data_IF_471191845398
#
_entry.id   IF_471191845398
#
_cell.length_a   1.000
_cell.length_b   1.000
_cell.length_c   1.000
_cell.angle_alpha   90.00
_cell.angle_beta   90.00
_cell.angle_gamma   90.00
#
_symmetry.space_group_name_H-M   'P 1'
#
loop_
_entity.id
_entity.type
_entity.pdbx_description
1 polymer ?
#
# COMPACT_ATOMS: atom_id res chain seq x y z
N UNK A 1 24.46 -4.75 -7.07
CA UNK A 1 25.49 -5.72 -6.76
C UNK A 1 25.52 -6.63 -5.12
N UNK A 2 25.67 -7.48 -4.95
CA UNK A 2 25.06 -7.95 -3.92
C UNK A 2 26.32 -9.01 -3.30
N UNK A 3 26.70 -8.24 -2.01
CA UNK A 3 28.36 -8.59 -1.28
C UNK A 3 27.33 -9.32 0.01
N UNK A 4 28.20 -10.40 0.11
CA UNK A 4 27.93 -11.39 1.24
C UNK A 4 28.55 -10.72 2.22
N UNK A 5 28.21 -10.64 3.47
CA UNK A 5 29.37 -10.45 4.70
C UNK A 5 28.49 -12.08 5.72
N UNK A 6 29.18 -12.44 5.97
CA UNK A 6 29.36 -13.97 6.79
C UNK A 6 28.56 -14.59 6.08
N UNK A 7 27.65 -15.22 6.50
CA UNK A 7 26.10 -15.87 6.13
C UNK A 7 24.39 -14.69 5.68
N UNK A 8 25.50 -13.62 5.54
CA UNK A 8 24.00 -12.26 5.11
C UNK A 8 24.65 -11.79 3.88
N UNK A 9 23.41 -11.79 2.77
CA UNK A 9 23.46 -10.72 1.63
C UNK A 9 23.01 -9.71 2.08
N UNK A 10 23.79 -8.51 1.45
CA UNK A 10 23.09 -7.38 1.56
C UNK A 10 23.12 -7.14 -0.27
N UNK A 11 21.67 -6.24 -0.31
CA UNK A 11 21.53 -6.02 -1.59
C UNK A 11 20.98 -4.73 -1.65
N UNK A 12 22.44 -4.12 -2.16
CA UNK A 12 22.29 -2.36 -2.61
C UNK A 12 21.23 -2.50 -3.92
N UNK A 13 20.46 -1.89 -3.33
CA UNK A 13 19.82 -1.86 -4.53
C UNK A 13 20.17 0.06 -5.44
N UNK A 14 20.73 0.75 -5.28
CA UNK A 14 21.66 1.70 -5.83
C UNK A 14 22.26 1.19 -6.72
N UNK A 15 22.89 0.10 -7.05
CA UNK A 15 23.61 -0.51 -7.77
C UNK A 15 23.06 -1.35 -8.72
N UNK A 16 21.75 -1.78 -8.66
CA UNK A 16 21.00 -2.51 -9.67
C UNK A 16 21.31 -1.61 -11.09
N UNK A 17 22.16 -2.37 -12.24
CA UNK A 17 21.81 -2.10 -12.76
C UNK A 17 20.41 -2.02 -13.83
N UNK A 18 19.18 -0.67 -13.61
CA UNK A 18 18.10 -0.87 -13.52
C UNK A 18 17.30 -0.28 -13.24
N UNK A 19 17.80 0.25 -11.65
CA UNK A 19 17.06 0.79 -11.03
C UNK A 19 17.19 2.43 -11.17
N UNK A 20 18.01 2.97 -11.84
CA UNK A 20 18.26 4.09 -12.60
C UNK A 20 17.13 3.99 -13.81
N UNK A 21 16.93 2.79 -14.48
CA UNK A 21 16.17 2.33 -15.56
C UNK A 21 14.20 2.62 -15.24
N UNK A 22 14.65 1.73 -13.82
CA UNK A 22 13.02 2.07 -13.38
C UNK A 22 12.85 3.12 -13.18
N UNK A 23 12.72 3.93 -12.75
CA UNK A 23 12.53 5.58 -12.81
C UNK A 23 12.22 6.24 -14.27
N UNK A 24 13.00 5.98 -14.77
CA UNK A 24 12.81 6.62 -16.58
C UNK A 24 11.32 5.49 -17.58
N UNK A 25 11.81 4.29 -16.99
CA UNK A 25 10.66 3.12 -17.33
C UNK A 25 9.33 3.65 -17.33
N UNK A 26 9.44 3.91 -15.82
CA UNK A 26 8.01 4.01 -15.34
C UNK A 26 7.39 5.50 -16.06
N UNK A 27 8.36 6.73 -15.74
CA UNK A 27 7.85 7.85 -16.47
C UNK A 27 7.63 7.92 -18.46
N UNK A 28 8.33 6.94 -18.97
CA UNK A 28 8.00 6.40 -20.58
C UNK A 28 7.06 5.85 -20.31
N UNK A 29 6.54 4.73 -19.53
CA UNK A 29 5.26 3.94 -19.34
C UNK A 29 4.40 5.11 -19.03
N UNK A 30 4.17 6.38 -18.72
CA UNK A 30 3.74 7.14 -18.50
C UNK A 30 2.60 7.05 -17.28
N UNK A 31 3.39 6.68 -15.84
CA UNK A 31 3.37 6.02 -15.20
C UNK A 31 3.33 7.03 -14.25
N UNK A 32 2.97 8.28 -13.62
CA UNK A 32 3.42 8.96 -12.96
C UNK A 32 4.13 8.71 -11.15
N UNK A 33 4.82 7.89 -10.77
CA UNK A 33 5.30 7.26 -9.61
C UNK A 33 6.70 7.49 -9.66
N UNK A 34 7.24 8.38 -8.57
CA UNK A 34 8.55 8.92 -8.36
C UNK A 34 9.37 8.19 -7.06
N UNK A 35 10.45 7.31 -7.30
CA UNK A 35 11.22 7.03 -6.78
C UNK A 35 12.55 7.54 -6.28
N UNK A 36 12.80 7.61 -5.00
CA UNK A 36 14.25 8.11 -4.83
C UNK A 36 15.30 7.12 -4.19
N UNK A 37 16.70 6.99 -4.58
CA UNK A 37 17.08 5.53 -4.39
C UNK A 37 17.46 6.02 -2.58
N UNK A 38 17.73 6.87 -2.32
CA UNK A 38 17.83 7.46 -0.76
C UNK A 38 16.42 7.54 -0.15
N UNK A 39 15.83 7.98 -0.73
CA UNK A 39 14.34 8.50 0.30
C UNK A 39 13.29 7.12 -0.07
N UNK A 40 13.38 6.33 -0.76
CA UNK A 40 12.05 5.57 -0.97
C UNK A 40 12.57 4.69 -0.03
N UNK A 41 13.79 3.52 -0.33
CA UNK A 41 14.15 2.67 0.59
C UNK A 41 13.99 2.80 1.91
N UNK A 42 13.22 1.96 2.80
CA UNK A 42 13.11 1.60 3.90
C UNK A 42 14.39 1.36 5.02
N UNK A 43 14.90 1.57 6.23
CA UNK A 43 16.18 1.49 6.62
C UNK A 43 15.74 0.33 7.40
N UNK A 44 17.37 -0.70 7.33
CA UNK A 44 17.32 -2.03 7.49
C UNK A 44 17.53 -2.05 8.58
N UNK A 45 17.60 -1.14 9.87
CA UNK A 45 17.20 -1.69 11.02
C UNK A 45 15.74 -1.58 11.66
N UNK A 46 15.82 -2.74 12.57
CA UNK A 46 14.80 -3.51 13.30
C UNK A 46 14.54 -1.89 14.20
N UNK A 47 13.53 -1.85 14.95
CA UNK A 47 13.24 -1.43 15.93
C UNK A 47 12.90 -2.41 17.33
N UNK A 48 14.06 -2.37 17.60
CA UNK A 48 14.62 -3.72 18.69
C UNK A 48 14.05 -3.42 20.24
N UNK A 49 13.26 -2.35 20.75
CA UNK A 49 12.73 -1.64 21.68
C UNK A 49 11.83 -2.78 22.63
N UNK A 50 10.74 -2.99 21.78
CA UNK A 50 9.70 -3.42 22.24
C UNK A 50 9.34 -5.12 21.75
N UNK A 51 11.01 -5.60 21.00
CA UNK A 51 10.48 -7.20 19.97
C UNK A 51 11.46 -8.51 21.13
N UNK A 52 10.72 -9.35 21.22
CA UNK A 52 11.37 -10.48 22.00
C UNK A 52 12.62 -10.88 20.79
N UNK A 53 12.70 -10.31 19.70
CA UNK A 53 13.79 -11.16 18.61
C UNK A 53 14.59 -9.55 18.40
N UNK A 54 15.72 -9.76 19.07
CA UNK A 54 16.67 -8.89 19.37
C UNK A 54 17.78 -8.87 18.07
N UNK A 55 17.33 -9.05 16.43
CA UNK A 55 18.27 -9.19 15.65
C UNK A 55 18.34 -7.85 15.52
N UNK A 56 19.12 -6.87 14.83
CA UNK A 56 19.55 -5.75 14.78
C UNK A 56 19.04 -5.43 13.60
N UNK A 57 19.08 -6.16 12.09
CA UNK A 57 18.43 -6.13 10.90
C UNK A 57 17.46 -6.67 10.76
N UNK A 58 16.58 -5.89 9.76
CA UNK A 58 15.37 -6.56 9.21
C UNK A 58 15.98 -7.98 8.33
N UNK A 59 15.28 -9.14 7.87
CA UNK A 59 15.92 -10.38 7.11
C UNK A 59 14.96 -9.56 5.19
N UNK A 60 14.26 -8.14 5.00
CA UNK A 60 14.13 -7.84 4.11
C UNK A 60 14.64 -6.15 3.44
N UNK A 61 14.45 -6.03 2.24
CA UNK A 61 14.58 -4.64 2.13
C UNK A 61 13.12 -4.19 1.69
N UNK A 62 12.64 -2.77 2.17
CA UNK A 62 11.17 -2.64 1.07
C UNK A 62 11.75 -1.29 0.44
N UNK A 63 11.30 -0.93 -0.61
CA UNK A 63 11.21 0.56 -1.01
C UNK A 63 9.54 1.03 -1.56
N UNK A 64 9.15 2.34 -1.48
CA UNK A 64 7.91 2.77 -2.21
C UNK A 64 8.29 3.27 -3.27
N UNK A 65 7.47 3.66 -4.44
CA UNK A 65 6.75 4.51 -5.31
C UNK A 65 5.52 5.37 -4.95
N UNK A 66 5.63 6.55 -4.99
CA UNK A 66 4.63 7.40 -5.19
C UNK A 66 4.73 8.68 -5.74
N UNK A 67 3.49 9.14 -5.79
CA UNK A 67 3.48 10.45 -6.74
C UNK A 67 4.30 11.82 -6.53
N UNK A 68 4.86 11.79 -5.53
CA UNK A 68 5.48 13.02 -5.10
C UNK A 68 6.41 12.20 -4.30
N UNK A 69 7.09 11.30 -4.88
CA UNK A 69 8.28 10.87 -4.16
C UNK A 69 8.25 10.46 -2.48
N UNK A 70 7.38 11.14 -2.07
CA UNK A 70 7.66 10.91 -0.49
C UNK A 70 6.46 9.62 0.17
N UNK A 71 7.23 8.78 1.35
CA UNK A 71 6.41 7.81 1.80
C UNK A 71 4.99 7.97 2.35
N UNK A 72 4.83 9.41 2.79
CA UNK A 72 3.79 9.46 3.35
C UNK A 72 2.65 10.29 2.41
N UNK A 73 2.98 9.98 0.83
CA UNK A 73 1.63 9.79 0.15
C UNK A 73 1.02 8.91 0.06
N UNK A 74 -0.88 9.27 -0.12
CA UNK A 74 -1.84 8.24 -0.20
C UNK A 74 -1.68 7.39 -1.39
N UNK A 75 -1.61 5.90 -1.19
CA UNK A 75 -1.60 5.44 -2.80
C UNK A 75 0.19 4.78 -2.90
N UNK A 76 0.51 3.78 -3.06
CA UNK A 76 1.66 3.45 -3.59
C UNK A 76 1.69 2.32 -3.97
N UNK A 77 3.24 2.15 -4.61
CA UNK A 77 3.90 1.39 -4.90
C UNK A 77 4.86 0.23 -4.33
N UNK A 78 4.77 -0.99 -3.42
CA UNK A 78 5.65 -1.05 -2.35
C UNK A 78 6.19 -2.29 -2.95
N UNK A 79 7.35 -2.43 -3.12
CA UNK A 79 8.46 -3.48 -3.16
C UNK A 79 8.80 -4.05 -2.02
N UNK A 80 8.69 -5.42 -1.65
CA UNK A 80 9.51 -6.13 -0.51
C UNK A 80 10.68 -7.44 -1.03
N UNK A 81 11.44 -7.13 -0.88
CA UNK A 81 12.70 -8.13 -1.32
C UNK A 81 13.22 -8.87 -0.25
N UNK A 82 12.38 -10.29 -0.39
CA UNK A 82 12.83 -11.02 0.85
C UNK A 82 13.07 -12.46 -0.03
N UNK A 83 14.25 -12.69 0.28
CA UNK A 83 14.44 -14.64 -0.44
C UNK A 83 13.59 -15.42 -0.19
N UNK A 84 12.62 -15.77 -1.11
CA UNK A 84 11.21 -16.91 -1.06
C UNK A 84 10.17 -16.07 -0.89
N UNK A 85 10.26 -14.51 0.04
CA UNK A 85 8.66 -14.29 -0.03
C UNK A 85 8.61 -12.53 -0.24
N UNK A 86 9.55 -12.43 -2.00
CA UNK A 86 9.79 -11.46 -2.36
C UNK A 86 8.15 -10.99 -3.24
N UNK A 87 7.61 -9.59 -2.97
CA UNK A 87 6.57 -9.31 -3.30
C UNK A 87 6.68 -7.54 -4.08
N UNK A 88 6.03 -7.48 -4.77
CA UNK A 88 5.37 -6.60 -5.26
C UNK A 88 3.59 -5.94 -4.90
N UNK A 89 3.44 -5.02 -4.11
CA UNK A 89 2.33 -4.21 -3.73
C UNK A 89 1.62 -2.84 -4.31
N UNK A 90 0.50 -3.03 -4.57
CA UNK A 90 0.27 -1.25 -4.54
C UNK A 90 -1.24 -1.54 -3.82
N UNK A 91 -1.55 0.17 -3.77
CA UNK A 91 -2.91 0.91 -2.82
C UNK A 91 -2.69 1.63 -1.59
N UNK A 92 -3.70 1.42 -1.27
CA UNK A 92 -4.04 2.47 -0.06
C UNK A 92 -3.91 1.66 1.10
N UNK A 93 -2.68 1.29 2.12
CA UNK A 93 -2.53 0.61 3.17
C UNK A 93 -2.46 1.34 4.08
N UNK A 94 -3.57 1.01 5.56
CA UNK A 94 -3.68 2.01 6.41
C UNK A 94 -3.88 3.37 6.01
N UNK A 95 -4.64 3.84 5.34
CA UNK A 95 -4.44 5.22 4.95
C UNK A 95 -5.06 5.94 6.52
N UNK A 96 -5.37 7.02 6.95
CA UNK A 96 -5.36 8.12 7.89
C UNK A 96 -7.25 7.98 7.87
N UNK A 97 -7.47 8.33 8.92
CA UNK A 97 -9.13 8.07 8.90
C UNK A 97 -9.69 9.21 8.28
N UNK A 98 -9.09 10.12 7.84
CA UNK A 98 -9.66 10.96 7.22
C UNK A 98 -9.96 9.99 5.58
N UNK A 99 -8.53 10.22 4.86
CA UNK A 99 -8.55 9.42 3.75
C UNK A 99 -9.32 8.15 3.86
N UNK A 100 -9.70 7.19 4.83
CA UNK A 100 -10.15 6.30 4.61
C UNK A 100 -11.64 6.46 4.69
N UNK A 101 -12.26 7.43 5.63
CA UNK A 101 -13.59 7.72 5.39
C UNK A 101 -13.77 7.80 3.65
N UNK A 102 -13.12 9.14 2.98
CA UNK A 102 -13.22 9.65 1.31
C UNK A 102 -13.29 8.68 0.60
N UNK A 103 -12.34 7.27 0.97
CA UNK A 103 -12.58 5.96 0.15
C UNK A 103 -13.61 5.39 0.02
N UNK A 104 -13.98 4.96 1.27
CA UNK A 104 -15.86 4.42 1.84
C UNK A 104 -16.64 5.11 0.83
N UNK A 105 -16.03 6.38 1.17
CA UNK A 105 -17.63 7.54 0.61
C UNK A 105 -18.11 7.07 -1.17
N UNK A 106 -16.57 7.24 -1.64
CA UNK A 106 -16.07 7.03 -3.07
C UNK A 106 -16.67 5.67 -3.20
N UNK A 107 -16.59 4.44 -2.62
CA UNK A 107 -17.19 3.11 -2.71
C UNK A 107 -18.90 3.36 -2.51
N UNK A 108 -19.11 4.48 -1.92
CA UNK A 108 -20.87 3.84 -1.52
C UNK A 108 -21.76 4.94 -3.06
N UNK A 109 -20.76 5.84 -3.50
CA UNK A 109 -20.97 7.14 -4.56
C UNK A 109 -21.08 6.52 -5.57
N UNK A 110 -20.21 5.54 -5.97
CA UNK A 110 -19.80 4.42 -7.06
C UNK A 110 -19.93 3.30 -6.88
N UNK A 111 -20.81 2.40 -6.59
CA UNK A 111 -20.90 0.88 -6.14
C UNK A 111 -20.50 0.40 -7.44
N UNK A 112 -20.74 0.13 -8.24
CA UNK A 112 -20.38 0.06 -9.70
C UNK A 112 -19.00 0.04 -10.85
N UNK A 113 -18.75 1.04 -10.49
CA UNK A 113 -17.56 1.33 -10.83
C UNK A 113 -16.32 0.96 -9.94
N UNK A 114 -16.62 0.57 -8.64
CA UNK A 114 -15.53 0.26 -7.71
C UNK A 114 -15.73 -1.11 -7.73
N UNK A 115 -16.47 -1.71 -8.14
CA UNK A 115 -16.75 -3.64 -8.53
C UNK A 115 -16.24 -4.00 -9.33
N UNK A 116 -16.35 -3.09 -10.85
CA UNK A 116 -15.59 -2.92 -11.86
C UNK A 116 -14.64 -3.05 -12.07
N UNK A 117 -13.26 -2.28 -11.12
CA UNK A 117 -12.08 -2.43 -10.66
C UNK A 117 -11.97 -3.54 -10.02
N UNK A 118 -12.59 -3.35 -8.74
CA UNK A 118 -12.07 -4.67 -7.89
C UNK A 118 -12.60 -6.66 -8.78
N UNK A 119 -13.22 -6.17 -9.66
CA UNK A 119 -13.54 -7.13 -10.71
C UNK A 119 -12.33 -7.59 -11.22
N UNK A 120 -12.04 -6.70 -12.28
CA UNK A 120 -11.00 -6.59 -13.38
C UNK A 120 -9.25 -7.47 -12.39
N UNK A 121 -9.47 -6.59 -11.57
CA UNK A 121 -8.02 -7.17 -10.70
C UNK A 121 -8.22 -8.53 -10.29
N UNK A 122 -9.30 -8.93 -9.30
CA UNK A 122 -9.26 -10.20 -9.00
C UNK A 122 -9.45 -10.78 -10.52
N UNK A 123 -10.05 -11.20 -11.55
CA UNK A 123 -9.97 -11.83 -12.80
C UNK A 123 -8.57 -11.58 -13.36
N UNK A 124 -7.64 -10.67 -12.77
CA UNK A 124 -5.68 -10.96 -13.56
C UNK A 124 -4.65 -11.57 -12.04
N UNK A 125 -6.07 -12.12 -10.76
CA UNK A 125 -4.85 -12.61 -9.87
C UNK A 125 -4.56 -11.55 -9.13
N UNK A 126 -5.39 -10.40 -8.56
CA UNK A 126 -4.68 -9.75 -7.79
C UNK A 126 -5.70 -9.22 -7.25
N UNK A 127 -6.77 -10.00 -6.39
CA UNK A 127 -7.88 -9.43 -5.82
C UNK A 127 -7.42 -8.37 -4.71
N UNK A 128 -8.58 -7.37 -4.53
CA UNK A 128 -8.51 -6.26 -3.50
C UNK A 128 -8.56 -6.82 -2.54
N UNK A 129 -7.70 -6.71 -1.41
CA UNK A 129 -7.31 -7.55 0.30
C UNK A 129 -7.10 -6.27 1.33
N UNK A 130 -7.30 -6.81 2.47
CA UNK A 130 -7.13 -6.27 4.09
C UNK A 130 -7.20 -6.69 5.10
N UNK A 131 -6.11 -6.77 5.68
CA UNK A 131 -5.27 -7.93 6.71
C UNK A 131 -6.18 -7.31 7.65
N UNK A 132 -6.54 -6.13 8.10
CA UNK A 132 -7.85 -5.87 8.67
C UNK A 132 -9.29 -5.49 8.76
N UNK A 133 -10.31 -5.70 9.27
CA UNK A 133 -11.52 -5.57 8.85
C UNK A 133 -12.26 -5.06 10.22
N UNK A 134 -13.40 -4.55 9.72
CA UNK A 134 -14.45 -3.88 10.49
C UNK A 134 -15.63 -5.33 10.53
N UNK A 135 -16.29 -5.58 11.71
CA UNK A 135 -17.29 -6.82 12.06
C UNK A 135 -18.37 -6.55 11.23
N UNK A 136 -18.71 -4.85 11.40
CA UNK A 136 -20.06 -4.00 10.31
C UNK A 136 -19.34 -3.17 10.00
N UNK A 137 -20.26 -2.32 8.84
CA UNK A 137 -20.08 -1.00 8.45
C UNK A 137 -19.58 -0.35 9.14
N UNK A 138 -18.91 0.72 8.98
CA UNK A 138 -19.03 1.99 10.42
C UNK A 138 -19.80 2.72 10.13
N UNK A 139 -20.19 3.50 11.18
CA UNK A 139 -21.38 4.76 11.78
C UNK A 139 -20.78 5.92 10.41
N UNK A 140 -21.97 5.81 9.75
CA UNK A 140 -22.11 6.51 8.74
C UNK A 140 -22.31 5.94 7.19
N UNK A 141 -21.55 4.60 7.65
CA UNK A 141 -21.81 3.44 5.96
C UNK A 141 -22.76 2.69 6.63
N UNK A 142 -23.65 2.45 7.08
CA UNK A 142 -24.85 1.46 7.16
C UNK A 142 -25.72 0.91 6.05
N UNK A 143 -25.73 1.80 4.70
CA UNK A 143 -26.22 1.25 3.91
C UNK A 143 -25.70 0.58 3.12
N UNK A 144 -24.18 0.22 3.47
CA UNK A 144 -23.66 -0.60 2.73
C UNK A 144 -23.41 -2.02 3.43
N UNK A 145 -24.50 -2.19 4.24
CA UNK A 145 -25.13 -3.80 4.76
C UNK A 145 -26.09 -4.56 3.80
N UNK A 146 -24.92 -5.61 3.61
CA UNK A 146 -26.04 -6.85 3.08
C UNK A 146 -25.53 -6.24 1.48
N UNK A 147 -24.84 -5.26 0.76
CA UNK A 147 -24.61 -5.22 -0.63
C UNK A 147 -23.39 -5.54 -0.72
N UNK A 148 -23.25 -5.94 -2.16
CA UNK A 148 -21.96 -6.54 -3.05
C UNK A 148 -20.12 -5.67 -2.27
N UNK A 149 -20.31 -4.09 -1.48
CA UNK A 149 -19.57 -3.43 -1.19
C UNK A 149 -19.35 -3.76 0.09
N UNK A 150 -20.15 -4.22 0.95
CA UNK A 150 -19.92 -4.43 2.39
C UNK A 150 -18.81 -4.68 2.60
N UNK A 151 -18.01 -5.68 2.11
CA UNK A 151 -16.59 -6.71 2.77
C UNK A 151 -15.72 -5.11 2.76
N UNK A 152 -16.17 -4.48 1.38
CA UNK A 152 -14.62 -3.26 1.50
C UNK A 152 -14.96 -2.14 1.95
N UNK A 153 -16.13 -1.62 2.48
CA UNK A 153 -16.34 -0.76 3.34
C UNK A 153 -15.98 -1.38 4.80
N UNK A 154 -15.82 -2.58 5.28
CA UNK A 154 -15.27 -2.72 6.41
C UNK A 154 -13.66 -2.69 6.41
N UNK A 155 -13.31 -2.73 5.18
CA UNK A 155 -11.45 -2.87 5.04
C UNK A 155 -11.22 -1.73 6.13
N UNK A 156 -9.88 -1.91 6.39
CA UNK A 156 -8.75 -0.60 7.02
C UNK A 156 -7.95 -0.21 5.90
N UNK A 157 -7.94 -1.08 4.84
CA UNK A 157 -6.74 -1.07 3.49
C UNK A 157 -7.57 -1.27 2.52
N UNK A 158 -6.83 -0.98 1.16
CA UNK A 158 -7.77 -1.47 -0.32
C UNK A 158 -6.20 -1.61 -0.94
N UNK A 159 -5.41 -2.88 -0.49
CA UNK A 159 -4.07 -3.20 -1.60
C UNK A 159 -4.51 -4.20 -2.05
N UNK A 160 -3.67 -4.73 -2.95
CA UNK A 160 -3.48 -5.83 -3.98
C UNK A 160 -1.91 -6.12 -4.23
N UNK A 161 -1.40 -7.37 -4.25
CA UNK A 161 -0.09 -7.59 -4.04
C UNK A 161 0.09 -9.04 -5.64
N UNK A 162 1.19 -8.85 -6.05
CA UNK A 162 1.93 -9.95 -7.11
C UNK A 162 3.26 -10.48 -6.42
N UNK A 163 3.14 -12.26 -5.91
CA UNK A 163 4.48 -12.44 -5.44
C UNK A 163 5.01 -12.60 -6.06
N UNK A 164 6.51 -12.48 -6.34
CA UNK A 164 7.88 -12.47 -6.68
C UNK A 164 8.51 -13.46 -6.68
N UNK A 165 8.94 -15.00 -7.15
CA UNK A 165 10.25 -15.71 -7.12
C UNK A 165 11.33 -14.65 -7.01
N UNK A 166 12.16 -15.77 -6.45
CA UNK A 166 13.58 -15.68 -6.55
C UNK A 166 14.35 -15.64 -7.95
N UNK A 167 13.47 -16.63 -9.00
CA UNK A 167 14.21 -16.75 -10.34
C UNK A 167 13.56 -15.36 -10.69
N UNK A 168 12.39 -14.96 -10.75
CA UNK A 168 12.16 -13.72 -11.39
C UNK A 168 12.89 -12.83 -10.72
N UNK A 169 13.34 -12.68 -9.67
CA UNK A 169 13.75 -11.82 -8.75
C UNK A 169 15.64 -11.41 -9.57
N UNK A 170 15.96 -12.26 -10.05
CA UNK A 170 17.40 -12.34 -10.70
C UNK A 170 17.27 -12.37 -12.45
N UNK A 171 15.94 -12.34 -12.81
CA UNK A 171 15.42 -12.11 -14.06
C UNK A 171 15.86 -10.24 -14.96
N UNK A 172 16.31 -10.43 -15.56
CA UNK A 172 16.58 -8.99 -16.69
C UNK A 172 14.86 -8.72 -16.98
N UNK A 173 13.72 -9.74 -16.93
CA UNK A 173 12.57 -9.41 -17.31
C UNK A 173 11.68 -9.01 -16.15
N UNK A 174 12.32 -8.50 -14.77
CA UNK A 174 11.93 -8.58 -13.36
C UNK A 174 10.93 -6.85 -13.83
N UNK A 175 11.80 -6.06 -14.56
CA UNK A 175 11.02 -4.72 -14.09
C UNK A 175 9.70 -4.68 -15.31
N UNK A 176 9.78 -5.36 -16.58
CA UNK A 176 8.69 -6.17 -16.94
C UNK A 176 7.25 -6.02 -16.44
N UNK A 177 7.76 -7.57 -15.73
CA UNK A 177 6.66 -8.11 -14.35
C UNK A 177 6.45 -7.18 -13.54
N UNK A 178 6.83 -6.25 -13.21
CA UNK A 178 6.44 -5.53 -12.01
C UNK A 178 5.55 -4.17 -12.95
N UNK A 179 6.04 -3.49 -14.58
CA UNK A 179 5.03 -2.70 -15.39
C UNK A 179 3.75 -3.06 -15.11
N UNK A 180 3.77 -4.53 -15.58
CA UNK A 180 2.89 -5.22 -16.19
C UNK A 180 1.62 -5.11 -14.56
N UNK A 181 2.32 -5.93 -13.43
CA UNK A 181 1.57 -5.59 -12.37
C UNK A 181 1.11 -4.01 -12.05
N UNK A 182 1.74 -2.74 -12.07
CA UNK A 182 1.78 -1.49 -12.35
C UNK A 182 0.35 -1.21 -12.89
N UNK A 183 0.34 -1.90 -14.01
CA UNK A 183 -0.69 -1.25 -15.24
C UNK A 183 -1.64 -1.66 -15.12
N UNK A 184 -1.96 -3.31 -14.56
CA UNK A 184 -3.22 -3.82 -13.83
C UNK A 184 -3.89 -3.47 -12.61
N UNK A 185 -3.05 -3.01 -11.79
CA UNK A 185 -3.62 -2.11 -11.02
C UNK A 185 -3.94 -0.44 -10.69
N UNK A 186 -3.34 -0.21 -11.42
CA UNK A 186 -3.43 1.22 -11.96
C UNK A 186 -4.77 2.01 -11.94
N UNK A 187 -5.92 1.39 -12.43
CA UNK A 187 -7.81 1.77 -12.31
C UNK A 187 -7.53 2.04 -10.47
N UNK A 188 -7.01 0.81 -10.04
CA UNK A 188 -7.18 1.47 -8.65
C UNK A 188 -6.57 2.16 -7.42
N UNK A 189 -5.30 2.93 -8.43
CA UNK A 189 -4.59 3.85 -7.67
C UNK A 189 -5.35 5.44 -8.35
N UNK A 190 -5.73 5.52 -9.37
CA UNK A 190 -6.35 6.40 -9.77
C UNK A 190 -7.70 6.49 -9.02
N UNK A 191 -8.14 5.48 -8.98
CA UNK A 191 -9.63 5.57 -8.30
C UNK A 191 -9.47 6.49 -6.82
N UNK A 192 -8.55 5.68 -5.69
CA UNK A 192 -8.54 6.41 -4.75
C UNK A 192 -7.95 7.58 -4.73
N UNK A 193 -6.70 7.78 -5.65
CA UNK A 193 -6.15 9.32 -5.72
C UNK A 193 -7.43 10.43 -5.87
N UNK A 194 -8.06 9.94 -6.57
CA UNK A 194 -9.06 10.76 -7.21
C UNK A 194 -10.30 10.70 -5.73
N UNK A 195 -10.61 9.80 -5.23
CA UNK A 195 -11.42 9.92 -3.69
C UNK A 195 -10.26 11.01 -2.22
N UNK A 196 -8.90 10.73 -3.06
CA UNK A 196 -8.04 12.01 -1.80
C UNK A 196 -8.57 13.45 -2.47
N UNK A 197 -8.65 13.38 -3.38
CA UNK A 197 -8.36 14.94 -4.21
C UNK A 197 -9.99 15.49 -3.57
N UNK A 198 -10.92 14.73 -3.62
CA UNK A 198 -12.46 15.27 -3.49
C UNK A 198 -12.31 16.29 -2.13
N UNK A 199 -12.61 17.38 -2.41
CA UNK A 199 -12.67 18.05 -0.86
C UNK A 199 -14.52 17.76 -0.55
N UNK A 200 -15.40 16.94 -0.97
CA UNK A 200 -16.93 16.43 -0.56
C UNK A 200 -16.90 17.23 1.18
N UNK A 201 -18.08 17.23 1.58
CA UNK A 201 -18.38 18.02 2.75
C UNK A 201 -17.82 17.27 3.71
N UNK A 202 -16.52 17.88 4.97
CA UNK A 202 -15.80 18.11 5.82
C UNK A 202 -16.73 16.66 6.26
N UNK A 203 -16.24 15.46 6.83
CA UNK A 203 -16.51 14.50 7.52
C UNK A 203 -16.51 14.80 9.14
N UNK A 204 -18.18 14.64 9.54
CA UNK A 204 -18.75 14.72 10.60
C UNK A 204 -17.77 14.58 12.07
N UNK A 205 -17.06 15.11 11.97
CA UNK A 205 -16.26 15.12 13.16
C UNK A 205 -16.88 15.15 14.41
N UNK A 206 -17.23 13.54 14.51
CA UNK A 206 -17.84 13.29 15.90
C UNK A 206 -16.86 13.39 16.92
N UNK A 207 -16.42 14.20 17.68
CA UNK A 207 -15.89 14.36 19.29
C UNK A 207 -16.42 13.38 20.00
N UNK A 208 -15.72 12.03 20.19
CA UNK A 208 -16.09 11.29 21.15
C UNK A 208 -16.54 12.69 22.47
N UNK A 209 -17.69 11.85 23.24
CA UNK A 209 -18.00 12.77 24.54
C UNK A 209 -16.72 12.76 25.54
N UNK A 210 -16.12 13.93 25.97
CA UNK A 210 -15.09 13.89 26.71
C UNK A 210 -15.39 13.22 27.59
N UNK A 211 -14.57 12.40 27.92
CA UNK A 211 -14.45 11.41 29.43
C UNK A 211 -14.75 12.10 30.18
N UNK A 212 -15.72 12.35 31.46
CA UNK A 212 -15.75 13.20 32.54
C UNK A 212 -14.11 12.81 33.53
N UNK A 213 -13.80 14.47 34.01
CA UNK A 213 -12.65 14.01 34.68
C UNK A 213 -13.05 13.48 36.15
N UNK A 214 -12.09 12.60 36.57
CA UNK A 214 -11.79 11.56 37.66
C UNK A 214 -12.36 12.80 38.92
N UNK A 215 -13.53 12.66 39.61
CA UNK A 215 -13.89 13.82 40.96
C UNK A 215 -12.83 13.10 42.27
N UNK A 216 -12.18 14.96 42.63
CA UNK A 216 -11.56 15.07 43.22
C UNK A 216 -11.55 14.51 44.91
N UNK A 217 -10.76 13.13 44.46
CA UNK A 217 -11.35 12.95 46.18
C UNK A 217 -10.47 14.06 47.50
N UNK A 218 -11.65 14.18 48.07
CA UNK A 218 -11.75 15.29 48.99
C UNK A 218 -11.89 13.91 50.84
#
# INVERSE_FOLDING_TARGET
MYQKHGDWWIAWVAELPGANTQGATLEEAGLPLVGDPQRSIFRIYRDVRFSSDKRLYKTHAGAVLTRSGSKRDPGLLYLHLEPGESMVAAGFWHPEPPLLTHLRRAILDDPDGFLAIAGRLAAAGHPIASDERLSRPPRGFEAAKGTPVADYICGKSFTTHAALSDDEMRSPALVDRILDFVRTVWPLLEWGWAAAEDDGPAPLVIRAPLRPLPKPDF
#
